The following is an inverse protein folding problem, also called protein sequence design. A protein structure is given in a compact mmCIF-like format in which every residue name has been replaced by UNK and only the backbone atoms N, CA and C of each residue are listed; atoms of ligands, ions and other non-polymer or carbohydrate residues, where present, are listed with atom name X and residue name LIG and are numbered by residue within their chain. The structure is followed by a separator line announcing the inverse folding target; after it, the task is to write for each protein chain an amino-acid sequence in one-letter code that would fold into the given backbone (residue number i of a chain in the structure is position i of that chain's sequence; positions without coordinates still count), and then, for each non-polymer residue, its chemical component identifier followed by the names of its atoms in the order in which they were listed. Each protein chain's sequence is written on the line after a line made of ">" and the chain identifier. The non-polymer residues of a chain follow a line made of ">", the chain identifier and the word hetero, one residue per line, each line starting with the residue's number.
data_IF_692176529471
#
_entry.id   IF_692176529471
#
_cell.length_a   1.000
_cell.length_b   1.000
_cell.length_c   1.000
_cell.angle_alpha   90.00
_cell.angle_beta   90.00
_cell.angle_gamma   90.00
#
_symmetry.space_group_name_H-M   'P 1'
#
loop_
_entity.id
_entity.type
_entity.pdbx_description
1 polymer ?
#
# COMPACT_ATOMS: atom_id res chain seq x y z
N UNK A 1 -8.44 -20.99 78.22
CA UNK A 1 -7.43 -21.65 78.65
C UNK A 1 -6.29 -21.01 78.36
N UNK A 2 -5.24 -21.52 79.01
CA UNK A 2 -3.78 -20.57 78.60
C UNK A 2 -2.91 -20.93 77.61
N UNK A 3 -2.50 -20.10 77.12
CA UNK A 3 -1.23 -18.91 77.08
C UNK A 3 -0.51 -18.58 76.35
N UNK A 4 0.47 -17.23 77.12
CA UNK A 4 1.62 -16.17 75.95
C UNK A 4 2.42 -16.85 77.05
N UNK A 5 3.90 -16.15 76.49
CA UNK A 5 4.50 -15.14 76.09
C UNK A 5 5.36 -14.24 75.04
N UNK A 6 5.15 -13.38 74.85
CA UNK A 6 6.28 -12.62 74.09
C UNK A 6 7.79 -12.50 74.88
N UNK A 7 9.18 -11.62 74.30
CA UNK A 7 9.03 -10.00 74.19
C UNK A 7 9.69 -9.38 73.47
N UNK A 8 10.14 -7.97 73.42
CA UNK A 8 10.86 -7.29 72.69
C UNK A 8 11.61 -6.38 74.20
N UNK A 9 12.29 -5.02 74.00
CA UNK A 9 13.58 -4.65 73.32
C UNK A 9 14.83 -4.83 74.12
N UNK A 10 15.68 -3.76 74.48
CA UNK A 10 15.23 -2.22 74.54
C UNK A 10 16.03 -1.54 73.84
N UNK A 11 16.35 -0.16 74.29
CA UNK A 11 16.72 1.43 73.67
C UNK A 11 17.48 2.10 74.27
N UNK A 12 18.43 2.84 73.39
CA UNK A 12 18.59 4.21 74.09
C UNK A 12 18.89 4.88 72.94
N UNK A 13 19.56 6.28 72.48
CA UNK A 13 20.56 7.23 73.55
C UNK A 13 20.68 8.62 72.84
N UNK A 14 20.96 9.43 73.56
CA UNK A 14 21.33 10.87 72.81
C UNK A 14 21.30 11.01 72.31
N UNK A 15 21.64 12.80 71.52
CA UNK A 15 21.40 13.98 72.68
C UNK A 15 21.57 15.28 72.17
N UNK A 16 20.72 16.07 72.33
CA UNK A 16 20.48 17.84 72.43
C UNK A 16 21.05 18.61 71.08
N UNK A 17 20.16 19.45 70.77
CA UNK A 17 20.51 20.69 71.04
C UNK A 17 21.20 21.49 69.33
N UNK A 18 21.10 22.90 69.30
CA UNK A 18 20.75 23.99 69.58
C UNK A 18 20.37 25.03 68.29
N UNK A 19 19.54 25.83 68.97
CA UNK A 19 19.09 26.27 67.93
C UNK A 19 19.50 27.99 67.28
N UNK A 20 19.73 28.76 66.94
CA UNK A 20 19.16 30.29 65.66
C UNK A 20 19.44 30.40 64.66
N UNK A 21 18.82 31.31 64.17
CA UNK A 21 17.38 32.38 63.69
C UNK A 21 18.03 33.56 63.76
N UNK A 22 16.99 34.45 62.60
CA UNK A 22 17.11 35.60 61.98
C UNK A 22 17.96 35.96 61.56
N UNK A 23 18.02 36.41 59.90
CA UNK A 23 16.57 37.36 59.81
C UNK A 23 16.63 38.51 58.33
N UNK A 24 15.96 38.78 57.44
CA UNK A 24 15.74 40.29 56.73
C UNK A 24 16.48 40.77 56.18
N UNK A 25 15.92 41.48 55.22
CA UNK A 25 14.85 41.86 54.36
C UNK A 25 14.91 42.90 52.65
N UNK A 26 13.85 42.37 52.10
CA UNK A 26 14.04 43.87 50.97
C UNK A 26 14.55 44.11 50.04
N UNK A 27 14.34 43.75 48.58
CA UNK A 27 14.57 44.74 47.55
C UNK A 27 13.90 44.44 46.43
N UNK A 28 13.32 45.58 46.03
CA UNK A 28 11.97 45.17 44.83
C UNK A 28 12.40 45.87 43.63
N UNK A 29 12.79 45.41 42.29
CA UNK A 29 12.54 46.07 41.18
C UNK A 29 12.63 45.13 39.85
N UNK A 30 11.15 44.95 39.40
CA UNK A 30 10.57 46.06 38.29
C UNK A 30 11.07 45.65 37.22
N UNK A 31 10.27 45.14 36.01
CA UNK A 31 10.11 45.72 35.13
C UNK A 31 10.89 44.77 33.92
N UNK A 32 11.77 44.06 33.00
CA UNK A 32 11.91 43.65 31.55
C UNK A 32 11.09 43.16 31.11
N UNK A 33 10.54 43.69 29.78
CA UNK A 33 9.83 42.86 28.59
C UNK A 33 11.27 42.93 27.68
N UNK A 34 10.84 41.53 26.97
CA UNK A 34 11.79 41.24 25.46
C UNK A 34 10.52 41.18 24.58
N UNK A 35 9.89 42.43 23.85
CA UNK A 35 9.52 42.09 22.55
C UNK A 35 8.99 40.93 22.03
N UNK A 36 8.04 40.43 21.57
CA UNK A 36 7.76 39.55 20.63
C UNK A 36 8.12 39.47 19.13
N UNK A 37 9.36 39.27 19.40
CA UNK A 37 10.17 39.18 17.23
C UNK A 37 9.12 38.14 16.59
N UNK A 38 8.26 38.18 15.97
CA UNK A 38 7.45 36.78 14.80
C UNK A 38 9.02 36.43 14.05
N UNK A 39 9.81 35.86 14.21
CA UNK A 39 10.81 35.16 13.80
C UNK A 39 10.10 34.42 12.44
N UNK A 40 9.27 34.87 11.35
CA UNK A 40 8.69 34.30 10.40
C UNK A 40 9.99 33.17 9.53
N UNK A 41 9.60 31.82 9.74
CA UNK A 41 10.25 30.62 9.67
C UNK A 41 10.24 30.61 7.80
N UNK A 42 11.78 30.07 7.67
CA UNK A 42 12.18 30.14 6.56
C UNK A 42 12.04 29.33 5.61
N UNK A 43 10.61 29.15 4.56
CA UNK A 43 10.64 29.07 3.23
C UNK A 43 11.51 27.51 3.00
N UNK A 44 10.02 26.24 2.89
CA UNK A 44 11.14 25.03 2.26
C UNK A 44 11.12 24.86 0.52
N UNK A 45 11.99 25.98 -0.02
CA UNK A 45 12.52 25.67 -1.14
C UNK A 45 13.07 24.42 -1.52
N UNK A 46 12.83 23.10 -2.27
CA UNK A 46 13.25 22.09 -2.65
C UNK A 46 13.68 22.08 -4.19
N UNK A 47 15.07 22.38 -4.47
CA UNK A 47 15.70 22.85 -5.79
C UNK A 47 15.22 21.39 -6.63
N UNK A 48 14.63 22.26 -7.88
CA UNK A 48 14.32 22.10 -9.47
C UNK A 48 15.54 21.29 -9.87
N UNK A 49 14.98 20.28 -10.91
CA UNK A 49 15.73 19.23 -11.37
C UNK A 49 16.77 19.72 -12.82
N UNK A 50 18.26 20.32 -12.29
CA UNK A 50 18.81 20.63 -13.39
C UNK A 50 19.45 19.88 -14.18
N UNK A 51 19.20 19.80 -15.72
CA UNK A 51 19.29 19.25 -16.81
C UNK A 51 20.89 19.67 -16.88
N UNK A 52 21.97 18.87 -17.39
CA UNK A 52 23.06 19.15 -17.56
C UNK A 52 22.85 19.47 -19.08
N UNK A 53 23.95 20.50 -18.92
CA UNK A 53 24.25 21.48 -20.28
C UNK A 53 25.88 21.84 -20.35
N UNK A 54 26.79 21.55 -21.05
CA UNK A 54 28.03 21.92 -21.12
C UNK A 54 28.31 22.91 -22.31
N UNK A 55 29.08 23.79 -22.75
CA UNK A 55 28.84 25.29 -23.15
C UNK A 55 29.64 25.38 -24.38
N UNK A 56 29.24 26.31 -25.62
CA UNK A 56 30.07 26.97 -26.36
C UNK A 56 30.82 26.22 -27.44
N UNK A 57 30.60 26.77 -28.73
CA UNK A 57 29.98 27.62 -29.29
C UNK A 57 30.48 27.64 -31.42
N UNK A 58 30.23 28.80 -32.17
CA UNK A 58 28.68 29.66 -31.93
C UNK A 58 28.76 29.96 -33.89
N UNK A 59 28.16 30.46 -34.10
CA UNK A 59 27.06 30.93 -35.75
C UNK A 59 26.40 30.02 -36.32
N UNK A 60 25.83 30.80 -37.21
CA UNK A 60 25.13 31.48 -37.76
C UNK A 60 23.54 31.76 -37.74
N UNK A 61 23.17 33.58 -38.70
CA UNK A 61 21.85 33.25 -38.99
C UNK A 61 21.00 32.38 -40.00
N UNK A 62 19.57 32.18 -39.76
CA UNK A 62 18.71 33.08 -39.25
C UNK A 62 17.04 33.03 -40.18
N UNK A 63 16.21 33.28 -39.66
CA UNK A 63 14.74 32.75 -39.99
C UNK A 63 14.33 34.13 -41.15
N UNK A 64 13.46 33.70 -41.69
CA UNK A 64 11.95 33.97 -41.56
C UNK A 64 11.04 33.28 -42.17
N UNK A 65 9.58 33.47 -41.90
CA UNK A 65 8.05 32.67 -41.86
C UNK A 65 7.57 34.13 -43.36
N UNK A 66 5.94 33.80 -43.72
CA UNK A 66 5.10 32.68 -43.34
C UNK A 66 4.92 31.93 -44.59
N UNK A 67 3.19 31.30 -44.56
CA UNK A 67 2.20 31.33 -45.64
C UNK A 67 2.66 30.25 -46.84
N UNK A 68 1.23 29.73 -47.12
CA UNK A 68 -0.39 29.74 -46.89
C UNK A 68 -0.73 28.74 -47.63
N UNK A 69 -1.81 28.40 -47.79
CA UNK A 69 -2.77 28.04 -48.53
C UNK A 69 -3.39 26.47 -48.81
N UNK A 70 -4.62 26.12 -48.80
CA UNK A 70 -5.21 24.44 -49.17
C UNK A 70 -4.41 23.99 -50.82
N UNK A 71 -4.64 22.31 -50.86
CA UNK A 71 -5.73 21.80 -51.49
C UNK A 71 -5.86 20.77 -51.40
N UNK A 72 -6.49 19.79 -52.01
CA UNK A 72 -7.04 18.37 -51.89
C UNK A 72 -6.47 17.60 -53.25
N UNK A 73 -6.52 16.13 -52.72
CA UNK A 73 -6.63 14.90 -54.07
C UNK A 73 -5.14 14.33 -54.27
N UNK A 74 -5.10 12.98 -54.50
CA UNK A 74 -4.02 12.34 -55.76
C UNK A 74 -3.41 11.04 -55.05
N UNK A 75 -3.24 10.08 -55.51
CA UNK A 75 -2.48 9.13 -55.44
C UNK A 75 -1.48 9.12 -56.51
N UNK A 76 -0.63 8.36 -56.64
CA UNK A 76 0.25 7.88 -57.65
C UNK A 76 0.62 6.71 -57.32
N UNK A 77 0.22 5.86 -58.35
CA UNK A 77 1.56 4.45 -58.02
C UNK A 77 2.79 4.61 -58.58
N UNK A 78 3.64 4.12 -58.38
CA UNK A 78 4.69 3.34 -59.22
C UNK A 78 5.64 2.22 -58.47
N UNK A 79 6.14 1.63 -58.84
CA UNK A 79 6.18 0.40 -60.07
C UNK A 79 7.27 -0.28 -59.87
N UNK A 80 6.65 -1.85 -61.08
CA UNK A 80 7.75 -2.98 -60.98
C UNK A 80 9.24 -2.64 -61.25
N UNK A 81 10.27 -3.79 -60.68
CA UNK A 81 11.41 -4.13 -61.23
C UNK A 81 11.30 -5.47 -61.19
N UNK A 82 10.98 -5.98 -62.07
CA UNK A 82 11.01 -7.42 -62.44
C UNK A 82 12.53 -8.42 -62.16
N UNK A 83 12.79 -8.94 -62.10
CA UNK A 83 14.21 -10.03 -62.15
C UNK A 83 14.46 -11.73 -62.05
N UNK A 84 14.34 -11.98 -63.60
CA UNK A 84 14.96 -13.73 -63.55
C UNK A 84 13.74 -14.60 -63.36
N UNK A 85 13.85 -15.45 -64.07
CA UNK A 85 13.50 -16.95 -64.22
C UNK A 85 13.92 -17.69 -65.23
N UNK A 86 14.16 -19.17 -65.47
CA UNK A 86 14.19 -19.97 -66.79
C UNK A 86 13.58 -21.01 -66.25
N UNK A 87 12.62 -21.55 -67.40
CA UNK A 87 11.44 -22.69 -67.00
C UNK A 87 11.58 -24.19 -67.13
N UNK A 88 11.07 -24.86 -66.56
CA UNK A 88 10.66 -25.95 -67.27
C UNK A 88 8.97 -26.12 -66.86
N UNK A 89 8.17 -27.20 -67.58
CA UNK A 89 7.38 -27.63 -67.27
C UNK A 89 7.70 -29.22 -67.69
N UNK A 90 6.81 -30.03 -66.75
CA UNK A 90 5.86 -31.07 -68.06
C UNK A 90 4.57 -31.31 -67.24
N UNK A 91 3.51 -31.81 -68.01
CA UNK A 91 2.46 -32.71 -67.68
C UNK A 91 1.72 -33.03 -66.38
N UNK A 92 0.01 -32.95 -66.54
CA UNK A 92 -0.57 -33.35 -65.52
C UNK A 92 -0.75 -35.60 -66.21
N UNK A 93 -1.33 -35.84 -64.52
CA UNK A 93 -1.87 -37.02 -64.36
C UNK A 93 -3.01 -37.26 -62.82
N UNK A 94 -3.50 -37.75 -63.04
CA UNK A 94 -4.96 -38.09 -62.86
C UNK A 94 -4.97 -38.08 -61.15
N UNK A 95 -6.13 -38.03 -60.45
CA UNK A 95 -6.14 -36.95 -59.09
C UNK A 95 -6.63 -38.92 -57.91
N UNK A 96 -6.17 -38.53 -57.27
CA UNK A 96 -6.28 -40.12 -56.52
C UNK A 96 -7.41 -38.70 -55.20
N UNK A 97 -8.12 -40.09 -54.84
CA UNK A 97 -8.75 -39.71 -53.59
C UNK A 97 -8.04 -39.22 -52.14
N UNK A 98 -8.63 -38.25 -51.87
CA UNK A 98 -7.90 -38.03 -50.57
C UNK A 98 -8.79 -38.82 -49.69
N UNK A 99 -8.08 -39.64 -48.38
CA UNK A 99 -9.11 -40.27 -47.79
C UNK A 99 -9.91 -39.65 -46.53
N UNK A 100 -11.61 -39.93 -46.37
CA UNK A 100 -11.76 -39.17 -45.60
C UNK A 100 -11.66 -38.98 -44.31
N UNK A 101 -11.24 -37.86 -44.17
CA UNK A 101 -10.34 -37.45 -43.14
C UNK A 101 -12.14 -37.25 -41.62
N UNK A 102 -11.99 -38.25 -40.89
CA UNK A 102 -13.29 -38.55 -39.68
C UNK A 102 -13.50 -36.79 -39.13
N UNK A 103 -14.80 -36.74 -39.16
CA UNK A 103 -15.26 -35.70 -38.06
C UNK A 103 -14.27 -35.03 -37.11
N UNK A 104 -13.89 -33.85 -37.68
CA UNK A 104 -13.61 -32.42 -36.64
C UNK A 104 -14.63 -32.40 -36.21
N UNK A 105 -14.41 -32.43 -34.45
CA UNK A 105 -15.53 -32.56 -33.65
C UNK A 105 -15.37 -31.23 -33.31
N UNK A 106 -16.64 -29.99 -34.08
CA UNK A 106 -16.66 -28.66 -33.79
C UNK A 106 -16.43 -28.26 -31.94
N UNK A 107 -15.51 -28.48 -31.22
CA UNK A 107 -15.38 -28.31 -29.87
C UNK A 107 -16.30 -27.16 -29.69
N UNK A 108 -17.22 -27.16 -29.39
CA UNK A 108 -18.00 -25.93 -28.20
C UNK A 108 -17.22 -26.91 -26.64
N UNK A 109 -16.24 -25.84 -26.18
CA UNK A 109 -15.86 -26.12 -24.87
C UNK A 109 -16.20 -24.79 -23.89
N UNK A 110 -17.89 -24.89 -23.68
CA UNK A 110 -18.30 -24.11 -22.33
C UNK A 110 -17.72 -25.05 -21.50
N UNK A 111 -17.29 -25.09 -20.18
CA UNK A 111 -17.50 -26.30 -19.49
C UNK A 111 -18.74 -25.81 -18.22
N UNK A 112 -19.59 -26.35 -18.08
CA UNK A 112 -20.86 -26.05 -17.45
C UNK A 112 -20.65 -25.61 -15.60
N UNK A 113 -21.51 -25.31 -14.77
CA UNK A 113 -21.16 -25.07 -13.83
C UNK A 113 -21.39 -26.59 -12.31
N UNK A 114 -22.19 -27.15 -13.68
CA UNK A 114 -22.23 -29.15 -12.73
C UNK A 114 -21.22 -29.15 -13.17
N UNK A 115 -19.85 -29.39 -13.98
CA UNK A 115 -18.58 -29.63 -14.03
C UNK A 115 -17.99 -29.10 -12.94
N UNK A 116 -17.68 -27.37 -13.30
CA UNK A 116 -16.84 -26.79 -12.18
C UNK A 116 -17.40 -26.98 -11.06
N UNK A 117 -18.63 -27.37 -10.44
CA UNK A 117 -18.63 -27.90 -9.10
C UNK A 117 -18.35 -29.51 -8.82
N UNK A 118 -18.33 -29.94 -9.82
CA UNK A 118 -18.15 -31.92 -9.60
C UNK A 118 -16.64 -31.58 -10.07
N UNK A 119 -15.89 -31.24 -10.74
CA UNK A 119 -14.23 -31.27 -10.09
C UNK A 119 -13.38 -30.57 -9.24
N UNK A 120 -14.38 -29.81 -8.51
CA UNK A 120 -13.98 -29.55 -7.48
C UNK A 120 -13.16 -30.24 -6.06
N UNK A 121 -13.70 -31.90 -6.41
CA UNK A 121 -13.08 -32.52 -5.45
C UNK A 121 -11.61 -32.84 -5.76
N UNK A 122 -10.92 -33.19 -6.51
CA UNK A 122 -9.88 -34.02 -7.49
C UNK A 122 -9.26 -33.16 -8.55
N UNK A 123 -8.17 -33.32 -8.35
CA UNK A 123 -6.85 -33.27 -9.80
C UNK A 123 -6.16 -31.40 -9.66
N UNK A 124 -5.70 -30.83 -8.75
CA UNK A 124 -5.09 -29.98 -8.94
C UNK A 124 -3.87 -29.59 -8.09
N UNK A 125 -2.60 -29.55 -8.96
CA UNK A 125 -1.27 -29.10 -8.27
C UNK A 125 -1.29 -28.03 -6.88
N UNK A 126 -1.62 -28.33 -5.65
CA UNK A 126 -1.49 -27.05 -5.03
C UNK A 126 -2.36 -25.57 -4.61
N UNK A 127 -3.50 -26.22 -3.77
CA UNK A 127 -4.42 -25.85 -2.99
C UNK A 127 -5.36 -24.58 -4.42
N UNK A 128 -5.54 -25.10 -5.10
CA UNK A 128 -6.52 -24.20 -6.08
C UNK A 128 -7.85 -24.05 -5.58
N UNK A 129 -8.47 -23.22 -4.76
CA UNK A 129 -9.82 -22.61 -4.81
C UNK A 129 -9.96 -21.88 -6.42
N UNK A 130 -10.27 -22.59 -7.44
CA UNK A 130 -10.21 -21.83 -8.88
C UNK A 130 -11.47 -23.09 -8.95
N UNK A 131 -11.88 -22.37 -10.86
CA UNK A 131 -12.04 -23.11 -11.57
C UNK A 131 -11.49 -23.90 -12.68
N UNK A 132 -11.49 -25.60 -12.13
CA UNK A 132 -11.18 -25.97 -13.30
C UNK A 132 -11.20 -25.44 -14.55
N UNK A 133 -10.09 -25.50 -15.89
CA UNK A 133 -10.09 -24.56 -16.84
C UNK A 133 -9.60 -26.07 -18.15
N UNK A 134 -10.94 -26.74 -18.14
CA UNK A 134 -10.40 -27.74 -19.20
C UNK A 134 -9.99 -26.31 -20.82
N UNK A 135 -8.72 -27.42 -21.01
CA UNK A 135 -8.15 -26.11 -22.66
C UNK A 135 -7.69 -27.67 -23.46
N UNK A 136 -7.27 -27.01 -24.80
CA UNK A 136 -6.73 -27.67 -25.90
C UNK A 136 -4.82 -27.95 -25.76
N UNK A 137 -4.62 -28.82 -26.22
CA UNK A 137 -3.26 -28.73 -25.99
C UNK A 137 -2.26 -27.34 -26.23
N UNK A 138 -1.60 -27.43 -25.32
CA UNK A 138 -0.72 -26.02 -25.23
C UNK A 138 -1.35 -25.34 -24.50
N UNK A 139 -3.05 -24.87 -24.19
CA UNK A 139 -3.75 -24.04 -23.24
C UNK A 139 -2.79 -23.76 -21.80
N UNK A 140 -2.46 -24.86 -21.07
CA UNK A 140 -1.63 -24.62 -20.29
C UNK A 140 -0.61 -23.10 -19.96
N UNK A 141 0.25 -23.27 -21.06
CA UNK A 141 1.03 -22.19 -21.51
C UNK A 141 0.16 -20.74 -21.77
N UNK A 142 -0.95 -20.65 -22.20
CA UNK A 142 -1.66 -19.75 -21.79
C UNK A 142 -2.36 -18.98 -20.86
N UNK A 143 -2.79 -20.05 -19.99
CA UNK A 143 -3.41 -19.78 -18.65
C UNK A 143 -2.08 -19.22 -17.66
N UNK A 144 -0.97 -19.68 -18.08
CA UNK A 144 0.43 -19.19 -17.13
C UNK A 144 0.46 -17.70 -17.36
N UNK A 145 0.17 -17.34 -18.84
CA UNK A 145 0.32 -15.80 -19.17
C UNK A 145 -1.12 -14.93 -18.90
N UNK A 146 -1.83 -16.19 -18.57
CA UNK A 146 -3.69 -15.20 -17.99
C UNK A 146 -3.13 -15.04 -16.29
N UNK A 147 -2.51 -15.90 -16.03
CA UNK A 147 -2.29 -15.93 -14.82
C UNK A 147 -1.10 -14.24 -14.75
N UNK A 148 -0.41 -14.30 -15.66
CA UNK A 148 0.79 -13.29 -14.98
C UNK A 148 0.27 -12.24 -15.04
N UNK A 149 -0.93 -11.98 -16.19
CA UNK A 149 -1.78 -10.68 -16.52
C UNK A 149 -1.69 -9.73 -15.08
N UNK A 150 -1.90 -10.53 -14.25
CA UNK A 150 -2.73 -10.06 -12.83
C UNK A 150 -1.66 -10.42 -11.50
N UNK A 151 -1.45 -9.50 -10.58
CA UNK A 151 -0.92 -9.77 -9.34
C UNK A 151 -1.34 -11.00 -8.62
N UNK A 152 -0.39 -11.77 -7.89
CA UNK A 152 -0.72 -12.93 -7.44
C UNK A 152 -1.92 -12.96 -6.76
N UNK A 153 -2.07 -11.35 -5.69
CA UNK A 153 -2.77 -11.17 -5.14
C UNK A 153 -4.13 -10.53 -5.49
N UNK A 154 -4.40 -10.47 -6.28
CA UNK A 154 -5.79 -10.18 -7.19
C UNK A 154 -5.83 -11.26 -7.54
N UNK A 155 -4.81 -12.50 -8.23
CA UNK A 155 -5.92 -13.41 -8.38
C UNK A 155 -6.12 -14.45 -7.93
N UNK A 156 -5.21 -14.54 -6.22
CA UNK A 156 -5.84 -15.27 -5.00
C UNK A 156 -7.12 -14.48 -4.81
N UNK A 157 -7.53 -12.99 -4.62
CA UNK A 157 -8.42 -12.61 -4.42
C UNK A 157 -9.87 -13.04 -5.57
N UNK A 158 -9.68 -13.27 -6.84
CA UNK A 158 -10.48 -13.15 -7.68
C UNK A 158 -11.08 -14.73 -7.23
N UNK A 159 -10.06 -15.77 -7.30
CA UNK A 159 -10.58 -17.36 -7.09
C UNK A 159 -11.05 -17.32 -5.67
N UNK A 160 -10.87 -16.88 -4.65
CA UNK A 160 -11.67 -16.52 -3.62
C UNK A 160 -13.05 -15.95 -3.74
N UNK A 161 -13.34 -14.98 -4.73
CA UNK A 161 -14.93 -14.61 -4.85
C UNK A 161 -15.34 -15.70 -5.55
N UNK A 162 -14.75 -16.59 -6.61
CA UNK A 162 -15.47 -17.69 -7.21
C UNK A 162 -15.72 -18.74 -6.41
N UNK A 163 -14.77 -19.16 -5.84
CA UNK A 163 -15.30 -20.54 -4.90
C UNK A 163 -16.38 -19.94 -3.82
N UNK A 164 -16.92 -18.57 -3.18
CA UNK A 164 -17.26 -18.29 -2.57
C UNK A 164 -19.11 -18.36 -3.51
N UNK A 165 -18.77 -17.63 -4.65
CA UNK A 165 -19.96 -17.81 -5.42
C UNK A 165 -20.57 -18.98 -6.13
N UNK A 166 -19.91 -20.17 -6.20
CA UNK A 166 -20.12 -21.61 -6.71
C UNK A 166 -20.71 -22.28 -5.87
N UNK A 167 -20.73 -21.72 -4.82
CA UNK A 167 -21.95 -22.52 -3.62
C UNK A 167 -23.56 -22.25 -4.06
N UNK A 168 -23.21 -20.86 -5.17
CA UNK A 168 -25.16 -20.53 -5.78
C UNK A 168 -25.27 -20.48 -6.85
N UNK A 169 -24.41 -21.07 -7.47
CA UNK A 169 -24.36 -21.14 -9.14
C UNK A 169 -25.12 -22.48 -9.51
N UNK A 170 -26.08 -21.94 -10.69
CA UNK A 170 -27.31 -22.53 -11.24
C UNK A 170 -26.67 -22.64 -12.57
N UNK A 171 -27.47 -23.97 -13.45
CA UNK A 171 -27.80 -24.24 -14.67
C UNK A 171 -26.44 -24.22 -15.26
N UNK A 172 -26.12 -24.07 -16.49
CA UNK A 172 -24.87 -24.48 -17.25
C UNK A 172 -24.14 -23.71 -17.58
N UNK A 173 -23.83 -22.09 -17.56
CA UNK A 173 -23.10 -21.30 -17.58
C UNK A 173 -23.48 -20.30 -18.84
N UNK A 174 -24.32 -20.69 -19.46
CA UNK A 174 -25.23 -19.92 -20.78
C UNK A 174 -26.38 -19.30 -20.61
N UNK A 175 -27.05 -20.06 -19.58
CA UNK A 175 -28.36 -19.17 -18.85
C UNK A 175 -28.18 -18.05 -18.25
N UNK A 176 -27.82 -16.86 -18.85
CA UNK A 176 -27.78 -15.37 -18.57
C UNK A 176 -28.79 -15.22 -17.16
N UNK A 177 -30.30 -15.76 -17.46
CA UNK A 177 -30.88 -15.28 -15.96
C UNK A 177 -30.45 -16.37 -14.34
N UNK A 178 -29.58 -17.44 -15.07
CA UNK A 178 -29.80 -18.67 -13.61
C UNK A 178 -28.40 -17.53 -13.06
N UNK A 179 -27.47 -17.25 -14.00
CA UNK A 179 -26.11 -16.63 -13.87
C UNK A 179 -26.31 -15.18 -13.14
N UNK A 180 -27.29 -15.13 -13.14
CA UNK A 180 -27.97 -13.38 -12.98
C UNK A 180 -28.40 -13.86 -11.50
N UNK A 181 -29.43 -14.64 -11.14
CA UNK A 181 -30.30 -14.83 -9.59
C UNK A 181 -29.19 -15.75 -9.24
N UNK A 182 -27.65 -16.34 -9.44
CA UNK A 182 -27.26 -16.75 -8.62
C UNK A 182 -25.58 -15.60 -7.97
N UNK A 183 -25.80 -14.44 -8.91
CA UNK A 183 -25.35 -13.50 -8.56
C UNK A 183 -26.08 -12.41 -7.85
N UNK A 184 -27.41 -12.80 -7.74
CA UNK A 184 -28.14 -11.43 -6.74
C UNK A 184 -27.91 -12.29 -5.42
N UNK A 185 -28.34 -13.87 -5.52
CA UNK A 185 -27.99 -14.37 -4.16
C UNK A 185 -26.57 -14.12 -3.56
N UNK A 186 -25.64 -14.45 -4.35
CA UNK A 186 -24.51 -14.21 -3.58
C UNK A 186 -24.40 -12.77 -2.95
N UNK A 187 -24.82 -11.74 -3.65
CA UNK A 187 -24.96 -10.22 -3.20
C UNK A 187 -25.56 -10.26 -2.13
N UNK A 188 -27.00 -10.44 -2.12
CA UNK A 188 -27.85 -10.82 -0.89
C UNK A 188 -26.52 -11.72 0.26
N UNK A 189 -26.23 -12.99 0.46
CA UNK A 189 -25.92 -13.74 1.41
C UNK A 189 -24.22 -12.86 1.67
N UNK A 190 -23.36 -11.76 0.72
CA UNK A 190 -22.89 -10.92 1.40
C UNK A 190 -23.00 -10.22 2.26
N UNK A 191 -24.31 -9.27 2.22
CA UNK A 191 -25.04 -8.44 2.85
C UNK A 191 -25.05 -8.65 4.21
N UNK A 192 -26.10 -9.89 4.07
CA UNK A 192 -26.35 -10.49 5.35
C UNK A 192 -25.30 -11.14 6.39
N UNK A 193 -24.31 -11.01 5.83
CA UNK A 193 -22.72 -11.78 6.65
C UNK A 193 -21.95 -10.16 6.53
N UNK A 194 -22.35 -9.19 6.73
CA UNK A 194 -22.03 -7.46 7.29
C UNK A 194 -20.64 -7.26 5.99
N UNK A 195 -21.00 -7.52 4.64
CA UNK A 195 -20.67 -7.12 3.66
C UNK A 195 -20.36 -5.90 3.52
N UNK A 196 -19.28 -5.17 3.04
CA UNK A 196 -19.11 -3.96 2.54
C UNK A 196 -19.53 -3.69 0.81
N UNK A 197 -20.04 -2.75 0.17
CA UNK A 197 -20.49 -2.61 -1.00
C UNK A 197 -19.13 -2.86 -1.98
N UNK A 198 -17.99 -2.02 -1.33
CA UNK A 198 -16.49 -2.25 -1.92
C UNK A 198 -15.90 -3.45 -1.79
N UNK A 199 -16.10 -4.15 -0.95
CA UNK A 199 -15.88 -5.83 -0.90
C UNK A 199 -16.57 -6.46 -1.52
N UNK A 200 -17.91 -6.49 -2.20
CA UNK A 200 -18.94 -7.17 -2.72
C UNK A 200 -18.27 -6.32 -4.73
N UNK A 201 -18.38 -5.39 -4.88
CA UNK A 201 -17.43 -4.61 -6.31
C UNK A 201 -16.41 -5.53 -6.42
N UNK A 202 -15.81 -5.49 -5.19
CA UNK A 202 -14.56 -6.43 -5.70
C UNK A 202 -14.34 -7.64 -6.62
N UNK A 203 -15.62 -8.37 -5.74
CA UNK A 203 -16.00 -9.89 -5.64
C UNK A 203 -16.50 -10.07 -7.49
N UNK A 204 -17.65 -9.21 -7.28
CA UNK A 204 -18.03 -8.55 -8.87
C UNK A 204 -16.56 -8.68 -9.75
N UNK A 205 -15.91 -7.85 -9.59
CA UNK A 205 -14.62 -7.90 -10.82
C UNK A 205 -14.05 -8.84 -10.75
N UNK A 206 -14.14 -10.11 -9.77
CA UNK A 206 -13.23 -11.47 -10.01
C UNK A 206 -14.09 -12.02 -10.81
N UNK A 207 -15.34 -12.00 -10.46
CA UNK A 207 -16.44 -13.02 -11.40
C UNK A 207 -16.57 -12.56 -12.65
N UNK A 208 -16.55 -11.53 -12.67
CA UNK A 208 -16.42 -10.10 -14.00
C UNK A 208 -15.02 -10.89 -14.88
N UNK A 209 -14.02 -11.50 -14.16
CA UNK A 209 -12.42 -12.04 -14.78
C UNK A 209 -13.18 -13.31 -14.85
N UNK A 210 -13.74 -13.93 -14.67
CA UNK A 210 -14.07 -15.72 -14.88
C UNK A 210 -14.86 -15.97 -15.79
N UNK A 211 -16.09 -15.51 -15.60
CA UNK A 211 -17.38 -15.08 -16.55
C UNK A 211 -16.29 -15.14 -17.98
N UNK A 212 -15.68 -14.38 -18.51
CA UNK A 212 -14.68 -13.74 -20.00
C UNK A 212 -13.95 -14.77 -19.99
N UNK A 213 -13.24 -15.19 -19.05
CA UNK A 213 -12.41 -16.26 -19.08
C UNK A 213 -12.56 -17.99 -19.26
N UNK A 214 -14.21 -17.90 -19.48
CA UNK A 214 -14.77 -19.02 -19.19
C UNK A 214 -16.10 -19.22 -20.30
N UNK A 215 -15.76 -18.05 -21.41
CA UNK A 215 -16.71 -17.69 -22.31
C UNK A 215 -17.88 -17.40 -22.22
N UNK A 216 -18.55 -17.20 -20.60
CA UNK A 216 -19.81 -17.13 -20.09
C UNK A 216 -19.69 -15.50 -20.31
N UNK A 217 -21.15 -15.15 -20.18
CA UNK A 217 -22.01 -13.81 -19.93
C UNK A 217 -21.63 -13.17 -19.12
N UNK A 218 -20.99 -11.73 -19.05
CA UNK A 218 -20.21 -11.02 -17.68
C UNK A 218 -21.66 -10.27 -17.16
N UNK A 219 -22.76 -11.34 -16.11
CA UNK A 219 -23.77 -10.59 -15.80
C UNK A 219 -23.61 -9.73 -14.58
N UNK A 220 -22.00 -9.45 -14.29
CA UNK A 220 -22.03 -8.49 -13.22
C UNK A 220 -22.39 -6.99 -13.23
N UNK A 221 -22.58 -6.47 -15.10
CA UNK A 221 -22.79 -5.77 -15.48
C UNK A 221 -24.61 -5.40 -15.83
N UNK A 222 -25.46 -6.86 -15.51
CA UNK A 222 -26.74 -6.12 -15.67
C UNK A 222 -27.21 -4.87 -14.37
N UNK A 223 -28.32 -4.66 -15.23
CA UNK A 223 -29.07 -3.02 -14.42
C UNK A 223 -29.04 -3.43 -13.18
N UNK A 224 -29.80 -4.54 -12.68
CA UNK A 224 -30.24 -4.70 -11.06
C UNK A 224 -29.16 -5.03 -10.21
N UNK A 225 -27.93 -5.36 -10.91
CA UNK A 225 -26.62 -5.81 -9.83
C UNK A 225 -25.86 -4.89 -9.81
N UNK A 226 -26.14 -3.21 -11.00
CA UNK A 226 -25.58 -1.93 -10.73
C UNK A 226 -26.23 -1.14 -10.00
N UNK A 227 -27.94 -1.71 -9.67
CA UNK A 227 -28.57 -0.84 -8.71
C UNK A 227 -28.21 -1.55 -7.29
N UNK A 228 -28.50 -2.68 -7.46
CA UNK A 228 -28.14 -3.27 -6.08
C UNK A 228 -26.98 -2.53 -5.21
N UNK A 229 -25.66 -2.63 -6.05
CA UNK A 229 -24.36 -1.83 -5.46
C UNK A 229 -24.68 -0.35 -5.13
N UNK A 230 -25.66 0.51 -5.86
CA UNK A 230 -25.74 1.39 -5.58
C UNK A 230 -26.44 1.71 -4.65
N UNK A 231 -27.75 1.01 -4.17
CA UNK A 231 -28.21 1.09 -2.85
C UNK A 231 -27.45 1.13 -2.16
N UNK A 232 -26.46 -0.33 -1.94
CA UNK A 232 -25.96 -0.76 -0.93
C UNK A 232 -24.91 0.35 -0.50
N UNK A 233 -24.03 1.27 -1.57
CA UNK A 233 -23.35 2.15 -1.39
C UNK A 233 -24.04 3.49 -0.51
N UNK A 234 -25.31 3.79 -0.63
CA UNK A 234 -25.63 4.93 0.01
C UNK A 234 -26.22 4.76 1.19
N UNK A 235 -26.28 3.31 1.52
CA UNK A 235 -26.62 3.09 3.07
C UNK A 235 -25.45 3.03 3.46
N UNK A 236 -24.58 2.32 2.98
CA UNK A 236 -23.10 2.25 3.14
C UNK A 236 -22.12 3.32 3.71
N UNK A 237 -22.70 4.30 4.27
CA UNK A 237 -21.46 5.45 4.81
C UNK A 237 -20.75 5.34 6.01
N UNK A 238 -19.67 4.72 5.49
CA UNK A 238 -18.57 4.39 6.09
C UNK A 238 -17.19 3.88 5.21
N UNK A 239 -16.60 5.14 4.70
CA UNK A 239 -15.25 5.49 4.22
C UNK A 239 -14.01 4.99 5.19
N UNK A 240 -12.82 4.82 5.11
CA UNK A 240 -12.25 4.74 5.76
C UNK A 240 -11.76 6.24 6.72
N UNK A 241 -11.70 5.45 7.91
CA UNK A 241 -11.91 6.91 9.03
C UNK A 241 -10.87 6.83 9.85
N UNK A 242 -9.80 6.14 9.10
CA UNK A 242 -8.61 5.97 9.80
C UNK A 242 -8.17 7.90 10.21
N UNK A 243 -7.52 7.73 11.54
CA UNK A 243 -6.74 9.55 11.77
C UNK A 243 -5.20 9.28 11.43
N UNK A 244 -4.94 10.49 10.92
CA UNK A 244 -3.52 10.75 10.87
C UNK A 244 -2.15 10.22 12.25
N UNK A 245 -1.41 9.61 11.51
CA UNK A 245 -0.23 10.12 12.27
C UNK A 245 0.22 11.23 12.12
N UNK A 246 0.18 12.34 12.43
CA UNK A 246 0.78 13.88 12.14
C UNK A 246 1.96 13.46 12.96
N UNK A 247 2.82 14.50 12.21
CA UNK A 247 4.61 14.89 13.60
C UNK A 247 4.44 15.21 14.71
N UNK A 248 3.41 15.70 15.52
CA UNK A 248 3.29 15.54 17.11
C UNK A 248 2.81 14.04 17.54
N UNK A 249 1.88 13.82 16.68
CA UNK A 249 2.11 12.28 16.90
C UNK A 249 2.67 11.16 16.49
N UNK A 250 3.40 11.62 15.38
CA UNK A 250 5.12 10.99 15.34
C UNK A 250 6.06 10.90 16.87
N UNK A 251 5.46 12.29 16.70
CA UNK A 251 6.95 12.21 18.47
C UNK A 251 6.38 11.54 19.51
N UNK A 252 5.48 11.15 20.05
CA UNK A 252 4.77 10.90 20.99
C UNK A 252 4.91 9.56 20.84
N UNK A 253 4.78 9.05 19.60
CA UNK A 253 4.96 7.36 19.23
C UNK A 253 5.94 7.06 20.03
N UNK A 254 7.37 7.96 19.60
CA UNK A 254 8.40 7.45 19.73
C UNK A 254 9.26 7.19 21.09
N UNK A 255 8.71 8.01 21.70
CA UNK A 255 8.72 7.88 23.32
C UNK A 255 8.70 6.77 23.98
N UNK A 256 7.71 6.07 24.10
CA UNK A 256 7.11 4.64 24.75
C UNK A 256 8.12 3.81 24.38
N UNK A 257 8.40 3.19 23.24
CA UNK A 257 9.17 2.61 22.93
C UNK A 257 10.70 2.12 23.50
N UNK A 258 10.87 2.88 24.16
CA UNK A 258 12.08 2.64 25.26
C UNK A 258 11.81 1.76 26.78
N UNK A 259 10.25 1.51 27.00
CA UNK A 259 10.16 0.98 27.91
C UNK A 259 9.13 -0.18 27.34
N UNK A 260 8.56 -0.03 26.01
CA UNK A 260 7.79 -1.35 25.82
C UNK A 260 8.86 -1.87 24.90
N UNK A 261 9.60 -2.08 24.37
CA UNK A 261 10.65 -2.26 23.71
C UNK A 261 11.36 -3.62 24.93
N UNK A 262 12.21 -4.48 24.45
CA UNK A 262 13.18 -5.45 25.54
C UNK A 262 14.36 -5.06 25.48
N UNK A 263 14.83 -4.45 23.65
CA UNK A 263 16.68 -3.88 24.38
C UNK A 263 16.34 -2.50 23.34
N UNK A 264 17.71 -1.83 23.35
CA UNK A 264 17.98 -0.12 22.84
C UNK A 264 17.72 -0.74 21.33
N UNK A 265 18.46 -2.04 21.14
CA UNK A 265 18.68 -2.80 19.50
C UNK A 265 16.73 -2.46 19.08
N UNK A 266 15.82 -3.37 19.67
CA UNK A 266 14.66 -3.46 19.58
C UNK A 266 14.43 -1.52 19.82
N UNK A 267 14.70 -0.78 20.30
CA UNK A 267 13.94 0.69 20.58
C UNK A 267 14.60 1.16 19.36
N UNK A 268 16.01 0.94 18.77
CA UNK A 268 16.46 1.64 17.21
C UNK A 268 15.60 1.61 16.45
N UNK A 269 15.21 -0.03 16.01
CA UNK A 269 14.50 -0.91 15.38
C UNK A 269 13.28 -0.36 14.74
N UNK A 270 12.29 -0.05 15.74
CA UNK A 270 11.25 0.27 15.84
C UNK A 270 10.99 2.13 15.55
N UNK A 271 12.25 2.92 15.80
CA UNK A 271 12.13 4.37 16.05
C UNK A 271 12.56 4.47 14.63
N UNK A 272 13.49 3.68 14.03
CA UNK A 272 13.44 4.20 12.19
C UNK A 272 12.40 3.41 11.44
N UNK A 273 11.39 2.29 12.04
CA UNK A 273 10.52 1.28 10.90
C UNK A 273 9.02 2.84 11.32
N UNK A 274 9.57 3.63 12.19
CA UNK A 274 7.86 4.55 12.18
C UNK A 274 9.11 5.64 11.28
N UNK A 275 9.54 6.24 11.78
CA UNK A 275 10.40 7.15 11.23
C UNK A 275 10.02 6.86 9.21
N UNK A 276 10.41 5.76 9.26
CA UNK A 276 10.55 5.48 7.71
C UNK A 276 9.41 5.34 7.08
N UNK A 277 8.41 4.70 7.80
CA UNK A 277 6.89 5.13 7.55
C UNK A 277 6.46 5.82 7.09
N UNK A 278 6.13 7.02 8.39
CA UNK A 278 5.88 9.06 8.05
C UNK A 278 6.71 8.93 7.13
N UNK A 279 7.98 9.62 6.88
CA UNK A 279 8.75 10.46 5.98
C UNK A 279 9.07 9.67 4.69
N UNK A 280 8.95 8.67 4.70
CA UNK A 280 8.93 7.94 3.13
C UNK A 280 7.67 7.81 2.51
N UNK A 281 6.66 8.52 3.28
CA UNK A 281 4.97 8.19 3.13
C UNK A 281 4.74 6.60 2.46
N UNK A 282 5.74 5.32 3.19
CA UNK A 282 5.72 4.36 2.59
C UNK A 282 3.94 3.90 2.85
N UNK A 283 3.58 2.49 1.80
CA UNK A 283 2.81 1.38 2.10
C UNK A 283 3.32 0.48 2.92
N UNK A 284 3.16 0.18 4.15
CA UNK A 284 3.38 -1.21 4.77
C UNK A 284 4.33 -2.17 4.54
N UNK A 285 4.03 -2.65 3.23
CA UNK A 285 4.52 -3.54 2.40
C UNK A 285 5.87 -3.12 1.54
N UNK A 286 5.89 -1.83 1.25
CA UNK A 286 6.67 -1.59 0.75
C UNK A 286 7.91 -1.21 1.67
N UNK A 287 7.99 -1.07 2.91
CA UNK A 287 8.26 -1.02 4.21
C UNK A 287 9.44 -2.22 4.95
N UNK A 288 8.05 -3.39 5.56
CA UNK A 288 8.37 -5.01 5.34
C UNK A 288 7.63 -6.13 5.08
N UNK A 289 8.39 -6.70 5.20
CA UNK A 289 7.12 -8.31 4.62
C UNK A 289 6.15 -8.70 5.46
N UNK A 290 5.29 -9.46 4.75
CA UNK A 290 3.72 -9.60 5.27
C UNK A 290 3.90 -10.55 6.26
N UNK A 291 4.95 -11.74 6.19
CA UNK A 291 5.77 -12.62 7.06
C UNK A 291 7.21 -12.52 7.13
N UNK A 292 7.61 -13.20 7.77
CA UNK A 292 9.20 -14.02 7.72
C UNK A 292 9.34 -14.90 6.70
N UNK A 293 8.46 -15.72 6.18
CA UNK A 293 8.36 -16.69 5.13
C UNK A 293 7.95 -16.10 3.94
N UNK A 294 7.93 -14.80 3.56
CA UNK A 294 7.57 -13.92 2.43
C UNK A 294 8.19 -12.81 2.04
N UNK A 295 8.90 -12.67 0.65
CA UNK A 295 10.45 -11.96 0.46
C UNK A 295 9.46 -10.45 0.22
N UNK A 296 10.01 -9.36 0.56
CA UNK A 296 9.46 -8.34 0.44
C UNK A 296 10.01 -7.06 2.13
N UNK A 297 9.42 -5.87 1.31
CA UNK A 297 10.42 -5.20 2.51
C UNK A 297 10.96 -4.59 1.98
N UNK A 298 11.50 -3.42 2.43
CA UNK A 298 12.78 -2.68 2.07
C UNK A 298 14.60 -3.67 2.48
N UNK A 299 15.47 -3.50 1.29
CA UNK A 299 16.46 -4.28 1.61
C UNK A 299 17.84 -3.57 1.82
N UNK A 300 18.60 -4.31 2.44
CA UNK A 300 19.82 -3.24 2.69
C UNK A 300 21.04 -2.62 1.46
N UNK A 301 20.56 -3.66 0.65
CA UNK A 301 21.33 -3.27 -0.59
C UNK A 301 20.56 -1.86 -1.02
N UNK A 302 18.90 -1.42 -1.28
CA UNK A 302 18.64 -0.42 -1.59
C UNK A 302 18.47 0.88 -0.50
N UNK A 303 19.58 0.77 0.86
CA UNK A 303 19.74 2.18 1.51
C UNK A 303 21.03 2.43 1.70
N UNK A 304 20.99 3.51 1.39
CA UNK A 304 22.55 4.62 1.54
C UNK A 304 21.65 5.75 2.93
N UNK A 305 22.96 5.87 3.60
CA UNK A 305 22.91 6.38 4.66
C UNK A 305 23.88 7.25 4.69
N UNK A 306 23.38 8.61 5.33
CA UNK A 306 23.95 9.99 5.19
C UNK A 306 24.31 10.84 6.29
N UNK A 307 24.91 11.95 7.04
CA UNK A 307 24.44 12.42 7.72
C UNK A 307 23.83 13.62 7.58
N UNK A 308 23.72 13.80 6.17
CA UNK A 308 22.72 14.53 5.68
C UNK A 308 21.10 14.45 5.72
N UNK A 309 20.68 13.04 4.57
CA UNK A 309 19.84 12.89 4.54
C UNK A 309 19.87 11.16 4.35
N UNK A 310 18.99 10.40 4.10
CA UNK A 310 18.54 8.89 3.98
C UNK A 310 17.99 8.61 2.44
N UNK A 311 18.92 7.80 1.72
CA UNK A 311 18.05 7.78 0.23
C UNK A 311 17.74 5.90 0.04
N UNK A 312 17.27 5.72 -0.43
CA UNK A 312 16.33 4.29 -0.40
C UNK A 312 15.79 3.73 -1.96
N UNK A 313 15.80 2.82 -2.50
CA UNK A 313 14.83 2.22 -3.53
C UNK A 313 13.77 1.48 -2.80
N UNK A 314 12.39 1.78 -3.80
CA UNK A 314 11.65 0.94 -3.16
C UNK A 314 11.13 0.04 -4.50
N UNK A 315 11.81 -0.94 -4.59
CA UNK A 315 12.34 -1.70 -5.66
C UNK A 315 10.56 -2.95 -6.57
N UNK A 316 9.60 -2.43 -5.96
CA UNK A 316 8.24 -3.36 -6.24
C UNK A 316 7.16 -2.49 -5.37
N UNK A 317 6.40 -1.59 -6.12
CA UNK A 317 5.11 -0.84 -5.38
C UNK A 317 4.25 -1.41 -6.68
N UNK A 318 3.00 -1.46 -5.80
CA UNK A 318 1.69 -1.46 -6.08
C UNK A 318 1.46 -0.65 -7.14
N UNK A 319 1.64 0.59 -7.89
CA UNK A 319 1.38 0.87 -8.83
C UNK A 319 2.87 1.17 -9.84
N UNK A 320 3.81 -0.07 -9.68
CA UNK A 320 4.98 -0.24 -10.64
C UNK A 320 4.64 -1.88 -10.72
N UNK A 321 3.99 -1.55 -12.54
CA UNK A 321 4.20 -3.37 -12.68
C UNK A 321 5.08 -3.67 -13.22
N UNK A 322 5.99 -2.57 -13.88
CA UNK A 322 7.11 -3.50 -14.66
C UNK A 322 8.73 -3.70 -13.58
N UNK A 323 8.13 -2.74 -12.44
CA UNK A 323 9.34 -3.02 -11.27
C UNK A 323 10.45 -2.45 -11.82
N UNK A 324 10.08 -0.65 -12.50
CA UNK A 324 11.15 0.17 -12.36
C UNK A 324 12.12 0.47 -11.21
N UNK A 325 11.30 0.50 -10.37
CA UNK A 325 11.47 0.86 -8.84
C UNK A 325 11.31 2.49 -8.96
N UNK A 326 11.58 3.13 -7.44
CA UNK A 326 11.40 4.02 -7.12
C UNK A 326 12.45 4.48 -5.99
N UNK A 327 13.05 6.06 -6.43
CA UNK A 327 14.32 6.21 -5.17
C UNK A 327 13.62 7.44 -4.08
N UNK A 328 13.39 7.40 -3.39
CA UNK A 328 13.18 8.12 -2.05
C UNK A 328 14.23 8.77 -1.45
N UNK A 329 13.83 9.59 -0.89
CA UNK A 329 14.92 10.51 0.16
C UNK A 329 14.70 11.51 0.67
N UNK A 330 14.91 11.25 2.13
CA UNK A 330 14.89 12.04 3.38
C UNK A 330 15.59 12.73 3.76
N UNK A 331 15.33 13.75 4.17
CA UNK A 331 16.64 15.16 4.56
C UNK A 331 16.62 14.98 6.12
N UNK A 332 17.43 15.47 6.30
CA UNK A 332 17.57 15.59 8.19
C UNK A 332 16.39 17.00 8.23
N UNK A 333 15.79 16.62 9.28
CA UNK A 333 15.18 17.85 10.45
C UNK A 333 15.83 18.18 11.94
N UNK A 334 15.72 18.99 12.29
CA UNK A 334 15.46 19.53 13.61
C UNK A 334 14.92 19.07 14.59
N UNK A 335 15.95 18.43 16.04
CA UNK A 335 14.51 17.75 17.11
C UNK A 335 14.78 16.24 16.69
N UNK A 336 14.53 15.70 18.27
CA UNK A 336 14.53 14.07 18.52
C UNK A 336 14.15 12.95 17.42
N UNK A 337 13.11 13.75 16.82
CA UNK A 337 12.30 12.67 15.54
C UNK A 337 12.54 12.81 14.45
N UNK A 338 14.37 13.90 13.96
CA UNK A 338 15.28 13.68 12.98
C UNK A 338 15.20 12.20 12.42
N UNK A 339 14.47 12.20 11.11
CA UNK A 339 14.56 11.23 10.41
C UNK A 339 15.80 10.69 10.17
N UNK A 340 16.92 11.41 9.79
CA UNK A 340 18.46 10.77 9.12
C UNK A 340 19.34 10.30 10.96
N UNK A 341 18.76 10.85 11.88
CA UNK A 341 18.76 10.45 13.35
C UNK A 341 18.99 9.50 13.76
N UNK A 342 17.35 9.13 13.75
CA UNK A 342 16.85 7.47 13.59
C UNK A 342 16.96 6.54 13.23
N UNK A 343 17.43 7.02 12.02
CA UNK A 343 17.72 5.64 10.79
C UNK A 343 19.40 4.96 10.99
N UNK A 344 20.15 6.85 10.83
CA UNK A 344 21.62 6.31 11.50
C UNK A 344 21.95 5.54 12.50
N UNK A 345 21.00 5.91 13.87
CA UNK A 345 21.12 5.40 15.19
C UNK A 345 21.07 3.48 14.86
N UNK A 346 20.30 3.22 14.38
CA UNK A 346 19.74 1.63 13.85
C UNK A 346 20.66 1.17 12.84
N UNK A 347 21.02 2.07 11.90
CA UNK A 347 21.78 1.35 10.78
C UNK A 347 22.99 0.85 11.41
N UNK A 348 23.80 1.76 12.67
CA UNK A 348 25.29 1.52 13.21
C UNK A 348 24.98 0.36 14.49
N UNK A 349 23.74 0.05 14.73
CA UNK A 349 23.63 -1.18 15.54
C UNK A 349 23.13 -2.37 15.35
N UNK A 350 22.98 -2.76 13.88
CA UNK A 350 22.02 -3.58 13.38
C UNK A 350 23.06 -4.67 12.69
N UNK A 351 22.38 -5.68 13.11
CA UNK A 351 22.85 -6.96 12.93
C UNK A 351 22.84 -7.82 11.25
N UNK A 352 23.39 -8.27 11.01
CA UNK A 352 23.48 -9.35 9.15
C UNK A 352 22.17 -9.01 8.62
N UNK A 353 21.83 -9.03 7.46
CA UNK A 353 20.54 -9.47 6.70
C UNK A 353 20.34 -8.97 5.68
N UNK A 354 18.95 -9.73 4.78
CA UNK A 354 18.83 -8.90 3.35
C UNK A 354 18.30 -7.46 3.65
N UNK A 355 17.12 -7.27 4.87
CA UNK A 355 16.26 -6.98 4.82
C UNK A 355 16.97 -5.81 5.60
N UNK A 356 16.51 -4.48 5.17
CA UNK A 356 16.92 -3.33 6.61
C UNK A 356 16.60 -2.93 8.02
N UNK A 357 15.26 -3.13 8.12
CA UNK A 357 14.67 -3.31 9.02
C UNK A 357 14.33 -4.80 9.77
N UNK A 358 15.30 -5.56 10.26
CA UNK A 358 15.53 -6.88 11.14
C UNK A 358 15.49 -6.79 12.46
N UNK A 359 15.58 -7.92 13.43
CA UNK A 359 15.10 -7.64 14.89
C UNK A 359 16.78 -8.31 14.96
N UNK A 360 17.44 -8.24 16.46
CA UNK A 360 18.42 -8.79 16.77
C UNK A 360 19.10 -10.17 16.27
N UNK A 361 18.06 -11.11 16.11
CA UNK A 361 18.18 -12.28 15.62
C UNK A 361 18.35 -12.51 14.11
N UNK A 362 18.39 -10.95 13.56
CA UNK A 362 18.51 -11.27 12.00
C UNK A 362 17.59 -11.62 11.29
N UNK A 363 16.58 -11.73 11.80
CA UNK A 363 14.78 -12.07 11.33
C UNK A 363 14.58 -10.65 10.68
N UNK A 364 13.75 -10.94 10.05
CA UNK A 364 13.48 -9.55 9.08
C UNK A 364 11.60 -9.05 9.99
N UNK A 365 11.99 -7.96 10.21
CA UNK A 365 10.42 -7.07 11.08
C UNK A 365 9.07 -7.72 10.44
N UNK A 366 8.60 -8.27 10.56
CA UNK A 366 7.33 -8.29 9.94
C UNK A 366 6.03 -6.73 10.10
N UNK A 367 5.27 -7.21 9.20
CA UNK A 367 4.08 -6.19 9.12
C UNK A 367 3.08 -6.39 10.50
N UNK A 368 2.96 -7.81 10.69
CA UNK A 368 2.52 -8.11 11.90
C UNK A 368 3.11 -7.64 13.30
N UNK A 369 4.52 -7.51 13.42
CA UNK A 369 4.72 -6.91 14.81
C UNK A 369 5.29 -5.42 15.10
N UNK A 370 5.39 -5.06 13.42
CA UNK A 370 4.80 -3.59 13.25
C UNK A 370 3.69 -3.51 13.78
N UNK A 371 2.88 -3.71 13.60
CA UNK A 371 1.34 -3.36 13.52
C UNK A 371 0.74 -3.63 15.49
N UNK A 372 1.67 -5.03 15.59
CA UNK A 372 1.28 -4.70 17.17
C UNK A 372 2.47 -4.01 18.41
N UNK A 373 3.74 -3.45 17.85
CA UNK A 373 4.26 -2.88 18.63
C UNK A 373 3.44 -1.20 18.54
N UNK A 374 3.16 -1.33 17.31
CA UNK A 374 2.08 0.22 16.82
C UNK A 374 1.24 0.51 18.15
N UNK A 375 -0.07 -0.51 18.10
CA UNK A 375 -0.98 -1.01 18.69
C UNK A 375 -0.11 -0.61 20.42
N UNK A 376 0.56 -1.08 20.80
CA UNK A 376 1.20 -1.04 22.09
C UNK A 376 1.76 0.50 22.29
N UNK A 377 2.05 0.97 21.27
CA UNK A 377 2.47 2.57 21.54
C UNK A 377 1.10 3.47 22.03
N UNK A 378 0.47 3.08 20.99
CA UNK A 378 -0.97 3.72 21.07
C UNK A 378 -1.52 3.81 22.04
N UNK A 379 -2.15 2.71 22.93
CA UNK A 379 -2.41 2.14 24.38
C UNK A 379 -1.74 2.56 25.30
N UNK A 380 -0.55 2.57 25.29
CA UNK A 380 0.40 3.64 26.22
C UNK A 380 -0.39 4.85 26.19
N UNK A 381 -0.56 5.62 25.03
CA UNK A 381 -0.78 6.64 24.70
C UNK A 381 -1.92 7.27 25.08
N UNK A 382 -2.96 6.36 25.68
CA UNK A 382 -4.30 6.25 25.88
C UNK A 382 -5.23 6.15 24.70
N UNK A 383 -5.02 6.01 23.50
CA UNK A 383 -5.41 6.91 22.34
C UNK A 383 -6.05 5.03 21.67
N UNK A 384 -7.37 4.97 21.08
CA UNK A 384 -7.93 4.36 20.73
C UNK A 384 -6.82 3.53 19.37
N UNK A 385 -7.08 2.48 19.43
CA UNK A 385 -6.53 1.71 18.94
C UNK A 385 -7.00 1.03 17.21
N UNK A 386 -8.47 1.14 17.43
CA UNK A 386 -9.40 1.12 16.28
C UNK A 386 -9.72 2.46 15.13
N UNK A 387 -8.79 3.79 15.80
CA UNK A 387 -9.03 4.65 14.93
C UNK A 387 -7.95 4.35 14.05
N UNK A 388 -6.22 3.77 14.07
CA UNK A 388 -5.58 3.84 13.82
C UNK A 388 -5.40 2.69 12.91
N UNK A 389 -4.00 2.50 12.17
CA UNK A 389 -3.54 1.47 11.75
C UNK A 389 -2.38 1.82 10.92
N UNK A 390 -1.52 0.81 10.00
CA UNK A 390 -0.14 0.73 9.42
C UNK A 390 -0.29 1.86 8.88
N UNK A 391 -1.31 2.34 8.09
CA UNK A 391 -1.68 3.45 6.97
C UNK A 391 -2.10 4.51 7.17
N UNK A 392 -1.79 4.70 8.74
CA UNK A 392 -1.85 6.13 9.03
C UNK A 392 -0.77 7.04 9.49
N UNK A 393 0.01 6.30 9.30
CA UNK A 393 1.88 7.02 8.93
C UNK A 393 1.51 7.63 7.64
N UNK A 394 0.96 7.09 6.65
CA UNK A 394 0.84 7.67 5.21
C UNK A 394 -0.39 8.48 4.85
N UNK A 395 -1.46 8.96 5.59
CA UNK A 395 -2.22 9.68 5.77
C UNK A 395 -1.96 10.86 6.67
N UNK A 396 -1.38 10.71 7.77
CA UNK A 396 -0.73 11.89 8.31
C UNK A 396 0.90 12.74 7.76
N UNK A 397 1.56 11.37 6.64
CA UNK A 397 2.75 12.30 5.84
C UNK A 397 2.19 13.33 4.79
N UNK A 398 0.69 12.37 4.42
CA UNK A 398 -0.03 13.60 3.22
C UNK A 398 -0.46 14.72 4.47
N UNK A 399 -1.12 14.71 5.16
CA UNK A 399 -1.39 15.99 5.77
C UNK A 399 -0.86 16.57 6.24
N UNK A 400 0.33 16.14 6.89
CA UNK A 400 1.50 16.85 7.61
C UNK A 400 1.80 17.87 6.18
N UNK A 401 2.10 17.20 4.79
CA UNK A 401 2.55 17.96 3.74
C UNK A 401 1.49 19.15 3.07
N UNK A 402 0.58 18.93 2.94
CA UNK A 402 -0.31 20.38 3.08
C UNK A 402 -0.72 21.35 3.86
N UNK A 403 -0.49 20.72 5.44
CA UNK A 403 -1.03 22.01 6.06
C UNK A 403 0.60 22.49 6.50
N UNK A 404 1.90 22.05 5.85
CA UNK A 404 2.79 22.67 5.50
C UNK A 404 2.55 23.19 4.09
N UNK A 405 1.93 23.16 3.75
CA UNK A 405 2.19 24.30 2.29
C UNK A 405 2.15 23.68 1.55
N UNK A 406 2.98 22.84 1.18
CA UNK A 406 3.11 22.28 -0.06
C UNK A 406 1.98 21.72 -1.12
N UNK A 407 2.69 22.18 -2.44
CA UNK A 407 1.58 22.07 -3.59
C UNK A 407 1.04 20.56 -3.40
N UNK A 408 0.17 20.73 -4.41
CA UNK A 408 -0.43 19.48 -4.76
C UNK A 408 0.11 18.68 -5.40
N UNK A 409 1.43 18.85 -6.56
CA UNK A 409 2.42 18.52 -7.35
C UNK A 409 3.41 17.38 -6.51
N UNK A 410 3.74 18.43 -5.29
CA UNK A 410 4.56 18.01 -4.51
C UNK A 410 4.24 17.00 -3.36
N UNK A 411 2.98 17.16 -3.13
CA UNK A 411 1.93 16.10 -2.19
C UNK A 411 1.65 14.51 -2.87
N UNK A 412 1.65 14.88 -3.92
CA UNK A 412 1.45 14.18 -5.17
C UNK A 412 2.95 13.18 -5.07
N UNK A 413 4.24 13.73 -5.44
CA UNK A 413 5.14 13.05 -5.58
C UNK A 413 5.71 12.56 -4.28
N UNK A 414 5.23 13.04 -3.03
CA UNK A 414 5.68 12.53 -1.70
C UNK A 414 5.22 11.21 -1.63
N UNK A 415 3.84 11.07 -1.49
CA UNK A 415 3.46 9.80 -1.52
C UNK A 415 3.69 9.02 -2.66
N UNK A 416 3.88 9.29 -3.76
CA UNK A 416 4.11 8.80 -5.22
C UNK A 416 2.72 8.45 -5.53
N UNK A 417 1.51 8.76 -5.45
CA UNK A 417 0.24 9.13 -6.01
C UNK A 417 -0.18 9.23 -7.35
N UNK A 418 -0.21 9.05 -8.57
CA UNK A 418 -0.60 8.86 -9.89
C UNK A 418 -1.77 9.69 -9.88
N UNK A 419 -2.43 9.85 -9.08
CA UNK A 419 -4.33 10.41 -9.53
C UNK A 419 -4.82 11.61 -8.07
N UNK A 420 -5.87 12.02 -8.37
CA UNK A 420 -6.35 12.45 -6.94
C UNK A 420 -7.43 12.19 -6.39
N UNK A 421 -6.67 10.31 -6.10
CA UNK A 421 -6.97 9.53 -4.74
C UNK A 421 -5.72 10.27 -3.15
N UNK A 422 -4.83 11.32 -3.99
CA UNK A 422 -3.89 11.69 -2.33
C UNK A 422 -5.02 12.60 -1.58
N UNK A 423 -5.83 13.10 -2.39
CA UNK A 423 -7.01 13.95 -1.39
C UNK A 423 -7.63 13.31 -0.46
N UNK A 424 -7.99 11.66 -0.78
CA UNK A 424 -8.68 10.76 0.41
C UNK A 424 -7.51 10.83 1.61
N UNK A 425 -6.17 11.17 1.46
CA UNK A 425 -4.90 11.12 2.52
C UNK A 425 -5.30 12.58 3.63
N UNK A 426 -5.77 13.40 3.01
CA UNK A 426 -5.37 14.39 3.51
C UNK A 426 -6.80 15.07 4.51
N UNK A 427 -6.12 15.05 5.91
CA UNK A 427 -7.46 14.70 6.73
C UNK A 427 -7.03 15.21 8.42
N UNK A 428 -7.03 16.64 7.92
CA UNK A 428 -6.90 17.76 9.14
C UNK A 428 -7.74 17.83 10.33
N UNK A 429 -8.89 17.89 9.97
CA UNK A 429 -9.99 17.59 10.83
C UNK A 429 -9.99 16.32 11.81
N UNK A 430 -9.06 15.29 11.40
CA UNK A 430 -8.81 14.06 12.12
C UNK A 430 -7.53 14.42 13.26
N UNK A 431 -6.82 14.92 13.10
CA UNK A 431 -5.59 15.23 13.83
C UNK A 431 -6.13 14.69 15.39
N UNK A 432 -5.36 14.76 16.97
CA UNK A 432 -5.41 14.86 17.64
C UNK A 432 -5.24 16.34 18.40
N UNK A 433 -5.83 17.24 18.20
CA UNK A 433 -5.39 18.52 19.16
C UNK A 433 -5.58 18.46 20.35
N UNK A 434 -4.50 18.85 20.87
CA UNK A 434 -4.51 18.27 23.01
C UNK A 434 -5.53 19.47 23.53
N UNK A 435 -5.88 20.32 22.73
CA UNK A 435 -6.72 21.62 23.48
C UNK A 435 -8.35 21.18 23.21
N UNK A 436 -8.58 20.06 23.01
CA UNK A 436 -10.57 19.61 23.89
C UNK A 436 -9.69 19.80 25.22
N UNK A 437 -10.70 20.97 26.26
CA UNK A 437 -10.05 20.40 27.31
C UNK A 437 -11.66 19.24 27.88
N UNK A 438 -11.07 18.39 29.03
CA UNK A 438 -11.83 17.32 29.00
C UNK A 438 -13.46 17.79 29.90
N UNK A 439 -14.55 17.91 29.21
CA UNK A 439 -15.62 18.90 29.89
C UNK A 439 -16.08 17.81 31.32
N UNK A 440 -15.87 18.20 32.19
CA UNK A 440 -16.51 17.50 33.65
C UNK A 440 -17.47 17.13 33.32
N UNK A 441 -17.93 15.61 33.54
CA UNK A 441 -19.35 15.03 33.57
C UNK A 441 -19.95 15.69 34.86
N UNK A 442 -20.74 16.81 35.21
CA UNK A 442 -21.43 16.95 36.47
C UNK A 442 -22.49 15.95 36.70
N UNK A 443 -21.88 15.37 37.70
CA UNK A 443 -22.69 14.64 38.94
C UNK A 443 -24.45 14.95 39.12
#
# INVERSE_FOLDING_TARGET
>A
MAGTPAPRPPLDTGTRRRHHSTGSASGVSASHQPVTTLTRSTVVRRAASTRSTSPRAPLHYGSPSPADTDYHQGRPRLRDTSGYNPRSQPVAAPACPVPASHNQAQYDWNPTVGDLQRIGAGYGTGGSKMPSIPMAPGGGQLLILVRSSVTPATWQAYGNAWSEWLHFAKGNGEDARQLCDSTINYLVALRARGGSAISAQRRLTGLAFFFKLLGWQDVTKHFIITQALKGWRREGKKGDTRRPVDFQLLQRLLAPLQVICKSPYETALFRAAFSLAFFGALRISELVPQSAKKLGGLKQEDMIVNEKFIRFRIGRSKTDVLGRGCWVTISAIQGHACPVQLISTFAALRSAGTNFLVHEDSSPLTRYQFSRLFNRCLEHLGLEKKEFGTHSFRIGAATEACLQGLSESSVKSVGRWKSNCFAAYIRPNLIINQFSPQVPIRQ
#
